data_IF_051537353323
#
_entry.id   IF_051537353323
#
_cell.length_a   1.000
_cell.length_b   1.000
_cell.length_c   1.000
_cell.angle_alpha   90.00
_cell.angle_beta   90.00
_cell.angle_gamma   90.00
#
_symmetry.space_group_name_H-M   'P 1'
#
loop_
_entity.id
_entity.type
_entity.pdbx_description
1 polymer ?
#
# COMPACT_ATOMS: atom_id res chain seq x y z
N UNK A 1 -25.91 -26.50 -27.95
CA UNK A 1 -26.46 -25.06 -27.58
C UNK A 1 -26.33 -24.82 -26.11
N UNK A 2 -25.91 -25.30 -24.88
CA UNK A 2 -25.10 -24.99 -23.70
C UNK A 2 -24.01 -24.92 -23.34
N UNK A 3 -22.97 -24.99 -24.15
CA UNK A 3 -21.63 -25.09 -24.25
C UNK A 3 -21.19 -23.42 -23.78
N UNK A 4 -21.65 -22.90 -25.15
CA UNK A 4 -21.33 -21.08 -25.22
C UNK A 4 -22.23 -20.53 -24.14
N UNK A 5 -22.96 -20.85 -23.28
CA UNK A 5 -23.46 -20.27 -21.92
C UNK A 5 -22.74 -20.48 -20.82
N UNK A 6 -21.98 -21.64 -20.39
CA UNK A 6 -20.93 -22.27 -19.50
C UNK A 6 -19.77 -21.58 -19.95
N UNK A 7 -19.50 -20.73 -20.92
CA UNK A 7 -18.10 -20.30 -21.18
C UNK A 7 -18.30 -18.63 -20.97
N UNK A 8 -19.91 -18.16 -20.99
CA UNK A 8 -20.19 -16.77 -20.76
C UNK A 8 -20.21 -16.38 -19.06
N UNK A 9 -20.39 -17.67 -18.55
CA UNK A 9 -20.70 -17.57 -16.73
C UNK A 9 -18.97 -18.11 -16.46
N UNK A 10 -18.27 -18.62 -17.16
CA UNK A 10 -16.92 -18.69 -16.29
C UNK A 10 -16.17 -17.05 -16.92
N UNK A 11 -16.29 -16.37 -17.68
CA UNK A 11 -15.50 -15.22 -18.28
C UNK A 11 -16.45 -13.77 -16.95
N UNK A 12 -17.55 -14.26 -16.78
CA UNK A 12 -18.07 -12.92 -15.89
C UNK A 12 -17.51 -13.28 -14.35
N UNK A 13 -16.95 -14.14 -13.60
CA UNK A 13 -16.71 -14.73 -12.45
C UNK A 13 -15.08 -14.46 -11.93
N UNK A 14 -14.54 -13.99 -13.58
CA UNK A 14 -13.15 -13.48 -13.09
C UNK A 14 -13.16 -12.19 -13.22
N UNK A 15 -13.94 -11.19 -13.75
CA UNK A 15 -14.04 -10.16 -13.60
C UNK A 15 -13.91 -9.35 -12.41
N UNK A 16 -14.17 -9.70 -11.10
CA UNK A 16 -14.24 -8.98 -10.07
C UNK A 16 -13.48 -9.33 -8.65
N UNK A 17 -12.26 -9.29 -9.03
CA UNK A 17 -11.04 -9.31 -8.10
C UNK A 17 -10.06 -8.53 -8.47
N UNK A 18 -10.33 -7.40 -7.56
CA UNK A 18 -9.28 -6.22 -7.21
C UNK A 18 -8.13 -6.99 -6.95
N UNK A 19 -6.82 -6.38 -7.33
CA UNK A 19 -5.64 -6.85 -7.45
C UNK A 19 -5.29 -6.45 -5.95
N UNK A 20 -4.50 -7.43 -5.05
CA UNK A 20 -4.37 -7.60 -3.45
C UNK A 20 -3.19 -7.26 -3.61
N UNK A 21 -2.37 -5.68 -2.30
CA UNK A 21 -1.16 -5.77 -2.18
C UNK A 21 -0.62 -5.49 -1.11
N UNK A 22 0.62 -5.44 -0.29
CA UNK A 22 1.38 -5.11 0.64
C UNK A 22 1.76 -4.32 0.93
N UNK A 23 1.81 -3.30 1.88
CA UNK A 23 2.28 -1.60 1.48
C UNK A 23 2.84 -2.45 2.89
N UNK A 24 4.61 -1.70 2.93
CA UNK A 24 5.06 -1.19 4.21
C UNK A 24 6.31 -0.28 3.93
N UNK A 25 6.54 0.46 5.01
CA UNK A 25 7.45 1.42 5.07
C UNK A 25 8.41 1.24 6.29
N UNK A 26 9.36 1.95 6.19
CA UNK A 26 10.59 2.57 7.35
C UNK A 26 11.26 3.64 6.99
N UNK A 27 11.19 4.61 7.88
CA UNK A 27 11.66 5.63 7.98
C UNK A 27 13.13 5.41 9.23
N UNK A 28 14.14 6.20 8.66
CA UNK A 28 15.43 6.57 10.07
C UNK A 28 15.63 7.88 10.21
N UNK A 29 15.89 8.06 11.13
CA UNK A 29 15.86 9.64 11.50
C UNK A 29 17.43 9.89 12.25
N UNK A 30 17.89 10.73 12.06
CA UNK A 30 19.45 10.58 13.14
C UNK A 30 19.56 12.35 13.59
N UNK A 31 19.37 12.94 14.44
CA UNK A 31 18.87 13.86 14.85
C UNK A 31 18.04 15.12 14.57
N UNK A 32 16.79 14.13 13.75
CA UNK A 32 15.97 14.55 13.41
C UNK A 32 16.15 14.82 12.34
N UNK A 33 17.38 14.70 11.36
CA UNK A 33 17.47 14.34 9.65
C UNK A 33 17.24 13.14 9.57
N UNK A 34 16.19 13.30 8.23
CA UNK A 34 15.97 11.66 7.56
C UNK A 34 17.45 11.00 6.84
N UNK A 35 17.95 10.00 7.33
CA UNK A 35 18.74 9.20 7.22
C UNK A 35 18.33 8.26 5.90
N UNK A 36 17.43 7.15 6.24
CA UNK A 36 16.98 5.97 5.57
C UNK A 36 15.78 6.79 5.55
N UNK A 37 14.94 6.15 4.02
CA UNK A 37 13.62 5.68 3.45
C UNK A 37 13.12 4.31 2.81
N UNK A 38 12.62 3.43 3.33
CA UNK A 38 12.20 2.37 2.61
C UNK A 38 10.80 2.29 2.12
N UNK A 39 10.45 2.57 0.85
CA UNK A 39 8.67 2.42 1.12
C UNK A 39 8.74 1.66 -0.20
N UNK A 40 8.17 -0.17 0.44
CA UNK A 40 7.81 -0.56 -0.47
C UNK A 40 6.28 -1.24 -0.62
N UNK A 41 5.94 -1.69 -1.88
CA UNK A 41 5.12 -2.44 -2.35
C UNK A 41 5.19 -3.61 -2.75
N UNK A 42 4.16 -4.63 -2.51
CA UNK A 42 4.21 -5.81 -3.33
C UNK A 42 3.05 -6.69 -3.06
N UNK A 43 3.10 -7.45 -4.29
CA UNK A 43 1.73 -7.95 -4.87
C UNK A 43 1.23 -8.93 -3.73
N UNK A 44 0.52 -9.17 -3.16
CA UNK A 44 -0.04 -10.69 -2.06
C UNK A 44 -0.38 -11.87 -2.86
N UNK A 45 0.31 -12.74 -2.22
CA UNK A 45 0.07 -13.95 -2.44
C UNK A 45 -1.27 -14.74 -2.49
N UNK A 46 -1.84 -14.26 -1.34
CA UNK A 46 -3.06 -15.05 -0.98
C UNK A 46 -4.05 -14.00 -1.09
N UNK A 47 -5.33 -14.80 -2.29
CA UNK A 47 -6.36 -13.54 -2.47
C UNK A 47 -7.47 -14.03 -1.30
N UNK A 48 -7.75 -13.26 -0.97
CA UNK A 48 -9.54 -12.98 0.18
C UNK A 48 -9.24 -12.57 1.09
N UNK A 49 -10.65 -11.51 1.22
CA UNK A 49 -11.07 -10.45 2.34
C UNK A 49 -12.45 -10.71 2.29
N UNK A 50 -12.45 -10.99 3.73
CA UNK A 50 -14.35 -10.82 3.85
C UNK A 50 -14.74 -9.05 3.69
N UNK A 51 -14.03 -8.32 4.86
CA UNK A 51 -14.24 -6.65 4.47
C UNK A 51 -12.98 -5.94 4.40
N UNK A 52 -13.78 -5.28 3.51
CA UNK A 52 -12.78 -3.87 3.38
C UNK A 52 -13.33 -2.21 3.84
N UNK A 53 -12.18 -1.34 4.32
CA UNK A 53 -12.02 -0.04 4.07
C UNK A 53 -11.44 0.75 3.40
N UNK A 54 -12.33 1.58 3.13
CA UNK A 54 -11.49 2.63 2.16
C UNK A 54 -10.84 3.59 2.70
N UNK A 55 -9.21 3.88 2.66
CA UNK A 55 -8.98 5.12 3.20
C UNK A 55 -8.63 6.54 2.61
N UNK A 56 -8.46 5.97 1.36
CA UNK A 56 -8.17 6.94 0.60
C UNK A 56 -8.44 6.38 -0.91
N UNK A 57 -8.75 7.87 -2.01
CA UNK A 57 -8.54 7.83 -3.17
C UNK A 57 -7.49 8.62 -4.01
N UNK A 58 -6.50 8.33 -4.66
CA UNK A 58 -5.35 8.96 -5.78
C UNK A 58 -6.15 9.68 -6.94
N UNK A 59 -6.62 10.86 -6.91
CA UNK A 59 -7.67 11.50 -7.88
C UNK A 59 -7.07 11.07 -9.93
N UNK A 60 -5.95 10.59 -9.78
CA UNK A 60 -5.28 10.23 -11.27
C UNK A 60 -5.45 9.09 -11.75
N UNK A 61 -6.05 8.76 -13.27
CA UNK A 61 -6.44 7.89 -14.17
C UNK A 61 -5.28 6.91 -13.58
N UNK A 62 -5.38 5.72 -14.07
CA UNK A 62 -4.48 4.63 -14.32
C UNK A 62 -4.35 4.67 -15.88
N UNK A 63 -3.47 5.05 -16.90
CA UNK A 63 -3.11 4.76 -17.87
C UNK A 63 -3.29 3.29 -18.11
N UNK A 64 -3.42 2.81 -19.50
CA UNK A 64 -3.92 1.02 -20.25
C UNK A 64 -2.90 0.64 -20.19
N UNK A 65 -1.76 1.16 -20.74
CA UNK A 65 0.03 0.50 -20.87
C UNK A 65 0.36 0.58 -19.78
N UNK A 66 -0.11 1.02 -18.57
CA UNK A 66 0.66 0.13 -17.08
C UNK A 66 0.49 -0.70 -16.08
N UNK A 67 0.37 -1.46 -15.61
CA UNK A 67 0.55 -2.49 -14.85
C UNK A 67 -0.38 -1.75 -13.10
N UNK A 68 -1.41 -2.47 -12.53
CA UNK A 68 -1.96 -2.15 -11.18
C UNK A 68 -0.03 -1.67 -10.37
N UNK A 69 0.49 -2.55 -10.25
CA UNK A 69 2.16 -2.11 -9.68
C UNK A 69 2.61 -1.14 -9.61
N UNK A 70 3.32 -1.17 -11.45
CA UNK A 70 3.52 0.15 -11.36
C UNK A 70 2.95 1.43 -11.29
N UNK A 71 1.54 1.45 -11.48
CA UNK A 71 0.71 3.32 -11.13
C UNK A 71 1.24 3.39 -9.65
N UNK A 72 0.86 2.13 -9.05
CA UNK A 72 0.99 2.11 -7.31
C UNK A 72 2.52 2.32 -7.20
N UNK A 73 3.16 2.00 -7.85
CA UNK A 73 4.75 2.49 -7.16
C UNK A 73 4.89 3.57 -7.98
N UNK A 74 4.90 4.41 -9.12
CA UNK A 74 4.73 5.64 -8.96
C UNK A 74 4.40 6.73 -8.14
N UNK A 75 3.10 6.54 -7.67
CA UNK A 75 2.14 7.02 -6.69
C UNK A 75 2.91 6.46 -5.43
N UNK A 76 3.80 6.33 -4.88
CA UNK A 76 4.25 5.69 -4.02
C UNK A 76 3.85 6.55 -2.41
N UNK A 77 4.41 7.69 -2.85
CA UNK A 77 4.07 8.93 -2.12
C UNK A 77 2.95 9.21 -1.04
N UNK A 78 2.24 9.37 -2.69
CA UNK A 78 0.58 9.15 -2.04
C UNK A 78 -0.21 8.27 -1.51
N UNK A 79 0.32 7.14 -1.89
CA UNK A 79 0.37 5.68 -0.98
C UNK A 79 0.64 5.78 0.46
N UNK A 80 1.89 6.32 0.86
CA UNK A 80 2.44 6.05 2.17
C UNK A 80 1.54 7.10 2.90
N UNK A 81 1.45 8.25 2.52
CA UNK A 81 0.23 9.33 2.79
C UNK A 81 -1.53 8.95 3.38
N UNK A 82 -1.60 7.96 2.31
CA UNK A 82 -3.02 7.40 2.43
C UNK A 82 -2.97 6.00 4.31
N UNK A 83 -1.61 5.94 4.63
CA UNK A 83 -1.15 4.69 5.33
C UNK A 83 -0.75 5.75 6.80
N UNK A 84 0.18 6.43 6.55
CA UNK A 84 0.50 7.07 7.73
C UNK A 84 0.03 7.45 8.79
N UNK A 85 -1.46 7.24 8.58
CA UNK A 85 -2.57 7.35 9.78
C UNK A 85 -2.96 5.78 10.57
N UNK A 86 -2.14 5.38 9.84
CA UNK A 86 -2.52 3.67 9.94
C UNK A 86 -1.08 3.00 11.20
N UNK A 87 -1.72 2.22 11.86
CA UNK A 87 -1.23 1.40 13.50
C UNK A 87 0.71 1.56 12.66
N UNK A 88 1.62 2.61 13.43
CA UNK A 88 2.59 2.73 13.07
C UNK A 88 3.89 2.22 14.25
N UNK A 89 4.85 1.63 14.20
CA UNK A 89 6.16 1.32 15.49
C UNK A 89 6.82 2.42 15.21
N UNK A 90 7.04 3.28 16.32
CA UNK A 90 7.98 3.91 16.52
C UNK A 90 8.99 3.35 18.04
N UNK A 91 10.63 3.48 17.36
CA UNK A 91 11.68 3.16 18.08
C UNK A 91 12.67 4.44 18.29
N UNK A 92 12.62 4.70 19.00
CA UNK A 92 13.65 5.45 20.09
C UNK A 92 14.41 5.78 20.78
N UNK A 93 15.98 5.78 20.34
CA UNK A 93 17.52 5.32 20.55
C UNK A 93 17.69 6.63 20.84
N UNK A 94 18.52 7.14 22.32
CA UNK A 94 19.03 8.00 22.73
C UNK A 94 20.73 7.58 22.90
N UNK A 95 21.82 8.02 22.60
CA UNK A 95 22.95 8.23 22.87
C UNK A 95 23.51 9.42 23.80
N UNK A 96 24.10 9.03 24.55
CA UNK A 96 24.88 10.59 25.05
C UNK A 96 25.93 10.32 25.53
N UNK A 97 26.94 11.23 25.05
CA UNK A 97 28.65 11.84 24.94
C UNK A 97 29.10 12.69 26.02
N UNK A 98 30.06 12.89 26.50
CA UNK A 98 29.94 14.04 27.43
C UNK A 98 29.64 15.74 26.74
N UNK A 99 30.06 15.60 25.40
CA UNK A 99 30.11 16.90 24.59
C UNK A 99 28.75 16.95 23.47
N UNK A 100 28.59 15.94 23.46
CA UNK A 100 27.27 15.18 22.01
C UNK A 100 26.15 14.66 22.37
N UNK A 101 25.04 14.89 21.78
CA UNK A 101 24.06 13.98 21.88
C UNK A 101 23.66 13.22 20.72
N UNK A 102 23.33 12.08 20.38
CA UNK A 102 22.59 11.49 19.36
C UNK A 102 21.38 10.81 19.70
N UNK A 103 20.23 11.27 18.75
CA UNK A 103 18.73 10.64 18.66
C UNK A 103 18.66 9.89 17.62
N UNK A 104 18.43 9.04 17.63
CA UNK A 104 17.81 7.75 16.30
C UNK A 104 16.41 7.67 16.82
N UNK A 105 15.41 7.71 15.60
CA UNK A 105 14.17 7.96 15.47
C UNK A 105 13.83 6.61 14.47
N UNK A 106 13.50 5.65 14.78
CA UNK A 106 12.62 4.94 13.58
C UNK A 106 11.41 4.77 13.76
N UNK A 107 10.90 4.71 12.48
CA UNK A 107 9.15 5.14 12.35
C UNK A 107 9.16 3.40 11.64
N UNK A 108 8.67 2.56 11.62
CA UNK A 108 8.39 1.27 11.19
C UNK A 108 6.66 1.44 10.89
N UNK A 109 6.10 1.64 9.26
CA UNK A 109 4.23 1.25 9.38
C UNK A 109 4.52 -0.27 8.82
N UNK A 110 3.97 -1.20 10.17
CA UNK A 110 3.33 -2.55 9.53
C UNK A 110 2.74 -3.08 8.18
N UNK A 111 3.31 -4.25 7.99
CA UNK A 111 2.47 -4.68 6.28
C UNK A 111 1.62 -4.51 6.47
N UNK A 112 0.71 -3.27 5.61
CA UNK A 112 -0.87 -3.48 5.42
C UNK A 112 -0.91 -4.37 4.23
N UNK A 113 -2.05 -5.02 4.04
CA UNK A 113 -2.48 -5.50 3.24
C UNK A 113 -3.95 -4.30 2.28
N UNK A 114 -3.94 -4.04 0.80
CA UNK A 114 -4.97 -3.31 0.58
C UNK A 114 -5.26 -3.66 -0.70
N UNK A 115 -6.13 -3.25 -1.21
CA UNK A 115 -7.13 -3.75 -2.38
C UNK A 115 -6.97 -2.21 -3.32
N UNK A 116 -6.41 -2.35 -4.41
CA UNK A 116 -6.76 -1.15 -5.66
C UNK A 116 -7.86 -1.27 -6.11
N UNK A 117 -8.67 -0.26 -6.25
CA UNK A 117 -9.93 -0.35 -7.58
C UNK A 117 -9.70 1.04 -8.39
N UNK A 118 -9.31 0.75 -10.07
CA UNK A 118 -9.37 1.49 -10.72
C UNK A 118 -10.34 2.15 -11.40
N UNK A 119 -10.77 3.14 -11.23
CA UNK A 119 -11.84 4.03 -11.82
C UNK A 119 -11.30 5.09 -12.75
N UNK A 120 -12.94 5.64 -13.87
CA UNK A 120 -12.28 6.60 -14.89
C UNK A 120 -11.52 7.81 -14.22
N UNK A 121 -11.84 7.87 -13.14
CA UNK A 121 -11.17 9.48 -12.29
C UNK A 121 -10.15 8.81 -11.66
N UNK A 122 -9.40 7.80 -10.99
CA UNK A 122 -8.47 7.26 -10.57
C UNK A 122 -8.65 6.41 -9.49
N UNK A 123 -7.67 6.16 -8.81
CA UNK A 123 -7.60 4.66 -7.74
C UNK A 123 -7.95 5.13 -6.34
N UNK A 124 -9.10 3.68 -6.20
CA UNK A 124 -9.58 3.65 -4.72
C UNK A 124 -8.76 2.71 -3.92
N UNK A 125 -8.55 3.18 -2.95
CA UNK A 125 -7.56 2.42 -1.99
C UNK A 125 -8.18 2.10 -0.20
N UNK A 126 -8.30 0.62 -0.10
CA UNK A 126 -9.22 -0.32 0.66
C UNK A 126 -7.92 -1.02 0.94
N UNK A 127 -8.21 -0.65 2.69
CA UNK A 127 -7.30 -1.52 3.63
C UNK A 127 -7.87 -2.76 3.46
N UNK A 128 -7.29 -4.00 4.06
CA UNK A 128 -8.37 -5.31 4.20
C UNK A 128 -8.26 -5.00 5.91
N UNK A 129 -9.62 -5.79 6.25
CA UNK A 129 -9.82 -5.84 7.48
C UNK A 129 -10.00 -7.51 7.59
N UNK A 130 -9.54 -7.86 9.05
CA UNK A 130 -9.61 -9.02 9.49
C UNK A 130 -10.57 -9.47 10.57
#
# INVERSE_FOLDING_TARGET
MARTFCLLIFVLNNLFGGDEFIFWARLITVNGILSSDEITISRSMVKGYKSSQIICSIPISKPTNLTAYEYLNLHKNELFDCFVSEEVRILDNSTTYPNSALFTTELTITPIRFIVEFKPQGATISKIIR
#
